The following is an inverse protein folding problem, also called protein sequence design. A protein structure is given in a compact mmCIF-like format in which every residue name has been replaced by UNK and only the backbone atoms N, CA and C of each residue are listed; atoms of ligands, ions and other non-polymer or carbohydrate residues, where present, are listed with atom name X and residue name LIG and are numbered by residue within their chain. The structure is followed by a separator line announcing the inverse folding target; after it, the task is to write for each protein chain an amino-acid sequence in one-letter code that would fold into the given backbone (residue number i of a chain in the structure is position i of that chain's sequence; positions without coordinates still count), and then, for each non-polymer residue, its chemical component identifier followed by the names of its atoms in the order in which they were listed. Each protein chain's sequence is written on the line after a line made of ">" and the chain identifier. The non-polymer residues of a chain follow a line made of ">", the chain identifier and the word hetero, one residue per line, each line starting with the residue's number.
data_IF_474609185388
#
_entry.id   IF_474609185388
#
_cell.length_a   1.000
_cell.length_b   1.000
_cell.length_c   1.000
_cell.angle_alpha   90.00
_cell.angle_beta   90.00
_cell.angle_gamma   90.00
#
_symmetry.space_group_name_H-M   'P 1'
#
loop_
_entity.id
_entity.type
_entity.pdbx_description
1 polymer ?
#
# COMPACT_ATOMS: atom_id res chain seq x y z
N UNK A 1 29.56 23.68 -13.26
CA UNK A 1 28.71 22.37 -13.97
C UNK A 1 28.70 21.46 -13.54
N UNK A 2 27.96 20.97 -12.77
CA UNK A 2 27.55 19.68 -12.41
C UNK A 2 27.67 18.30 -13.19
N UNK A 3 27.13 18.17 -14.22
CA UNK A 3 26.53 17.42 -14.99
C UNK A 3 25.70 18.02 -15.99
N UNK A 4 25.85 17.03 -17.03
CA UNK A 4 24.22 16.97 -18.07
C UNK A 4 23.40 16.30 -17.67
N UNK A 5 22.10 16.97 -17.27
CA UNK A 5 20.64 16.33 -17.12
C UNK A 5 19.60 16.19 -17.77
N UNK A 6 19.20 15.38 -17.83
CA UNK A 6 17.69 15.61 -18.78
C UNK A 6 16.47 16.09 -17.95
N UNK A 7 15.87 17.09 -18.31
CA UNK A 7 14.62 17.61 -17.56
C UNK A 7 13.54 17.09 -18.22
N UNK A 8 12.81 16.77 -17.54
CA UNK A 8 11.13 16.34 -18.09
C UNK A 8 10.54 17.12 -17.20
N UNK A 9 9.08 17.80 -17.68
CA UNK A 9 8.87 19.09 -17.39
C UNK A 9 7.24 18.40 -17.40
N UNK A 10 5.93 18.21 -16.24
CA UNK A 10 4.67 17.47 -16.76
C UNK A 10 4.23 18.84 -16.09
N UNK A 11 3.23 19.31 -17.01
CA UNK A 11 2.17 20.14 -16.42
C UNK A 11 0.76 19.79 -16.11
N UNK A 12 0.26 20.24 -15.16
CA UNK A 12 -0.60 20.12 -14.49
C UNK A 12 -2.40 19.74 -15.71
N UNK A 13 -2.81 18.90 -15.23
CA UNK A 13 -3.00 17.83 -14.02
C UNK A 13 -2.29 16.41 -14.64
N UNK A 14 -1.39 16.65 -15.36
CA UNK A 14 -0.91 15.85 -16.04
C UNK A 14 0.34 15.14 -15.57
N UNK A 15 0.74 14.77 -14.49
CA UNK A 15 1.47 14.35 -13.38
C UNK A 15 0.91 13.31 -12.58
N UNK A 16 2.36 13.28 -11.60
CA UNK A 16 1.74 12.11 -10.19
C UNK A 16 1.14 12.90 -9.08
N UNK A 17 1.51 14.13 -8.82
CA UNK A 17 0.79 14.69 -8.26
C UNK A 17 -0.30 15.58 -8.43
N UNK A 18 -1.02 15.58 -9.23
CA UNK A 18 -1.55 16.31 -10.53
C UNK A 18 -0.94 18.13 -10.40
N UNK A 19 0.29 18.08 -9.92
CA UNK A 19 0.87 19.80 -9.82
C UNK A 19 1.41 19.56 -11.28
N UNK A 20 2.00 21.00 -11.32
CA UNK A 20 3.22 21.03 -12.23
C UNK A 20 4.37 20.06 -11.33
N UNK A 21 4.83 19.39 -12.08
CA UNK A 21 6.51 18.42 -11.86
C UNK A 21 7.59 18.83 -12.33
N UNK A 22 8.55 19.04 -12.11
CA UNK A 22 9.79 18.75 -13.36
C UNK A 22 10.44 17.47 -12.24
N UNK A 23 11.16 16.88 -13.20
CA UNK A 23 12.24 15.06 -13.08
C UNK A 23 13.49 15.73 -13.86
N UNK A 24 14.29 15.60 -12.62
CA UNK A 24 16.04 15.64 -13.07
C UNK A 24 16.34 14.15 -13.53
N UNK A 25 16.36 13.82 -14.34
CA UNK A 25 17.55 12.59 -14.21
C UNK A 25 19.26 12.63 -14.77
N UNK A 26 19.69 12.56 -13.93
CA UNK A 26 20.91 12.55 -14.04
C UNK A 26 22.06 11.35 -14.25
N UNK A 27 23.60 11.18 -14.36
CA UNK A 27 24.46 9.84 -14.30
C UNK A 27 23.61 9.27 -12.76
N UNK A 28 24.31 8.05 -13.32
CA UNK A 28 24.41 7.40 -11.66
C UNK A 28 25.29 6.91 -11.32
N UNK A 29 25.49 7.70 -10.20
CA UNK A 29 26.67 7.75 -9.12
C UNK A 29 26.22 8.71 -7.71
N UNK A 30 26.14 8.21 -6.43
CA UNK A 30 25.70 8.92 -4.98
C UNK A 30 25.91 10.34 -4.97
N UNK A 31 27.39 10.61 -5.34
CA UNK A 31 28.14 12.39 -5.78
C UNK A 31 27.19 13.11 -6.70
N UNK A 32 26.96 12.16 -7.93
CA UNK A 32 26.14 13.22 -8.83
C UNK A 32 24.72 13.48 -8.35
N UNK A 33 23.87 12.60 -7.76
CA UNK A 33 22.81 12.74 -7.31
C UNK A 33 22.67 13.91 -6.40
N UNK A 34 23.47 13.54 -4.63
CA UNK A 34 23.85 14.80 -3.83
C UNK A 34 24.05 15.87 -4.25
N UNK A 35 25.05 15.88 -5.14
CA UNK A 35 25.33 17.70 -5.78
C UNK A 35 23.90 17.95 -6.75
N UNK A 36 23.38 17.48 -7.12
CA UNK A 36 22.20 18.05 -8.08
C UNK A 36 21.14 18.50 -6.72
N UNK A 37 20.86 17.72 -5.70
CA UNK A 37 19.86 17.45 -5.05
C UNK A 37 20.49 19.08 -4.36
N UNK A 38 21.45 19.11 -3.96
CA UNK A 38 22.23 19.99 -3.46
C UNK A 38 21.97 21.44 -4.00
N UNK A 39 22.31 21.55 -5.33
CA UNK A 39 21.65 22.06 -6.35
C UNK A 39 20.45 22.55 -6.79
N UNK A 40 19.55 22.40 -6.51
CA UNK A 40 17.93 22.18 -6.35
C UNK A 40 17.38 22.77 -5.23
N UNK A 41 18.46 22.58 -4.09
CA UNK A 41 17.91 23.04 -2.29
C UNK A 41 18.54 24.35 -2.48
N UNK A 42 19.80 24.63 -2.61
CA UNK A 42 20.19 26.23 -2.98
C UNK A 42 19.43 27.01 -4.03
N UNK A 43 18.55 26.81 -4.84
CA UNK A 43 17.97 27.29 -5.62
C UNK A 43 16.87 27.54 -5.32
N UNK A 44 16.59 27.07 -3.67
CA UNK A 44 15.11 27.25 -3.07
C UNK A 44 13.75 26.33 -2.95
N UNK A 45 14.14 25.68 -3.27
CA UNK A 45 13.40 24.24 -3.14
C UNK A 45 13.54 23.56 -1.71
N UNK A 46 12.70 22.80 -0.99
CA UNK A 46 13.06 22.23 0.01
C UNK A 46 12.92 20.18 -0.18
N UNK A 47 13.75 19.87 1.16
CA UNK A 47 13.27 18.55 1.07
C UNK A 47 11.38 18.11 1.37
N UNK A 48 11.57 17.24 0.49
CA UNK A 48 9.79 16.65 1.18
C UNK A 48 9.72 15.78 2.04
N UNK A 49 8.51 15.58 2.42
CA UNK A 49 8.75 14.84 3.91
C UNK A 49 8.15 12.98 3.49
N UNK A 50 8.08 12.26 4.10
CA UNK A 50 8.01 10.78 3.57
C UNK A 50 6.29 10.90 3.35
N UNK A 51 6.49 10.44 1.79
CA UNK A 51 5.00 10.27 1.57
C UNK A 51 4.40 11.57 0.67
N UNK A 52 5.14 12.67 1.09
CA UNK A 52 4.33 14.20 0.41
C UNK A 52 3.88 13.88 -1.24
N UNK A 53 4.77 14.00 -1.50
CA UNK A 53 4.56 13.26 -3.28
C UNK A 53 2.75 12.56 -3.59
N UNK A 54 2.73 11.45 -2.69
CA UNK A 54 1.32 10.60 -3.03
C UNK A 54 0.49 11.00 -2.06
N UNK A 55 0.85 11.88 -0.71
CA UNK A 55 0.28 12.79 -0.33
C UNK A 55 -0.90 13.85 -0.99
N UNK A 56 0.16 14.38 -2.00
CA UNK A 56 -0.80 15.60 -2.28
C UNK A 56 -1.54 14.66 -3.97
N UNK A 57 -0.78 13.77 -4.46
CA UNK A 57 -1.46 12.99 -5.39
C UNK A 57 -3.07 12.52 -5.01
N UNK A 58 -3.47 12.10 -3.94
CA UNK A 58 -4.44 11.89 -3.17
C UNK A 58 -5.31 13.02 -2.87
N UNK A 59 -4.60 14.36 -2.39
CA UNK A 59 -5.61 15.61 -2.36
C UNK A 59 -5.85 15.93 -3.46
N UNK A 60 -5.19 16.22 -4.74
CA UNK A 60 -5.54 16.46 -6.33
C UNK A 60 -6.12 15.39 -6.78
N UNK A 61 -7.31 14.17 -6.24
CA UNK A 61 -7.90 13.26 -6.94
C UNK A 61 -7.24 12.41 -8.00
N UNK A 62 -5.66 11.86 -7.68
CA UNK A 62 -5.25 11.58 -9.00
C UNK A 62 -5.25 9.53 -8.54
N UNK A 63 -5.23 9.82 -7.03
CA UNK A 63 -5.41 8.77 -6.49
C UNK A 63 -6.18 8.36 -5.11
N UNK A 64 -7.24 6.87 -5.03
CA UNK A 64 -7.86 7.04 -3.66
C UNK A 64 -6.52 6.96 -2.61
N UNK A 65 -7.14 6.53 -1.47
CA UNK A 65 -6.85 6.52 0.05
C UNK A 65 -6.58 5.52 0.15
N UNK A 66 -6.87 4.28 -0.96
CA UNK A 66 -6.59 2.55 -0.87
C UNK A 66 -5.10 2.26 -1.53
N UNK A 67 -5.45 3.27 -2.64
CA UNK A 67 -4.09 3.49 -3.80
C UNK A 67 -2.62 4.37 -3.25
N UNK A 68 -3.02 4.94 -2.52
CA UNK A 68 -1.75 5.69 -1.73
C UNK A 68 -1.30 5.27 -0.36
N UNK A 69 -2.34 4.32 0.54
CA UNK A 69 -1.45 3.59 1.17
C UNK A 69 -0.57 2.10 0.43
N UNK A 70 -1.29 1.52 -0.98
CA UNK A 70 -1.11 0.36 -1.37
C UNK A 70 0.55 0.66 -1.73
N UNK A 71 1.09 2.44 -2.09
CA UNK A 71 1.99 3.31 -2.74
C UNK A 71 3.17 2.51 -1.33
N UNK A 72 2.76 2.93 -0.29
CA UNK A 72 4.08 2.42 0.83
C UNK A 72 3.79 1.15 1.12
N UNK A 73 2.82 -0.05 0.85
CA UNK A 73 3.14 -1.39 0.60
C UNK A 73 3.99 -1.83 -0.32
N UNK A 74 3.89 -1.30 -1.20
CA UNK A 74 4.42 -1.89 -2.43
C UNK A 74 6.23 -1.33 -2.27
N UNK A 75 6.65 -0.13 -2.11
CA UNK A 75 7.61 0.35 -1.06
C UNK A 75 8.59 -1.16 -0.17
N UNK A 76 7.90 -1.45 0.69
CA UNK A 76 8.01 -1.85 1.74
C UNK A 76 7.73 -3.57 1.64
N UNK A 77 7.37 -4.02 0.66
CA UNK A 77 7.37 -5.33 0.17
C UNK A 77 8.57 -6.18 0.15
N UNK A 78 8.85 -7.25 0.64
CA UNK A 78 9.65 -8.57 1.20
C UNK A 78 9.57 -9.26 -0.21
N UNK A 79 8.37 -9.73 -0.27
CA UNK A 79 8.29 -11.04 -1.16
C UNK A 79 7.09 -11.07 -2.39
N UNK A 80 7.28 -11.78 -3.28
CA UNK A 80 7.00 -11.57 -4.81
C UNK A 80 5.14 -11.81 -4.48
N UNK A 81 4.65 -12.21 -3.74
CA UNK A 81 3.50 -12.15 -3.18
C UNK A 81 2.61 -10.71 -2.50
N UNK A 82 3.69 -9.71 -2.09
CA UNK A 82 3.31 -9.11 -0.97
C UNK A 82 3.36 -7.41 -2.60
N UNK A 83 4.33 -7.67 -3.08
CA UNK A 83 4.08 -7.16 -4.80
C UNK A 83 3.51 -6.72 -5.02
N UNK A 84 3.10 -8.32 -5.91
CA UNK A 84 2.02 -8.79 -6.31
C UNK A 84 0.10 -7.59 -5.81
N UNK A 85 0.33 -8.13 -4.91
CA UNK A 85 -0.79 -7.67 -3.90
C UNK A 85 -0.85 -6.12 -3.68
N UNK A 86 -0.09 -5.61 -3.27
CA UNK A 86 -0.11 -4.33 -3.41
C UNK A 86 0.18 -3.67 -5.06
N UNK A 87 0.40 -4.07 -5.66
CA UNK A 87 0.37 -4.14 -6.93
C UNK A 87 -1.10 -3.59 -7.68
N UNK A 88 -1.64 -4.91 -7.32
CA UNK A 88 -2.88 -4.82 -7.67
C UNK A 88 -4.06 -3.79 -7.02
N UNK A 89 -3.99 -3.72 -5.52
CA UNK A 89 -4.61 -2.59 -4.91
C UNK A 89 -4.15 -1.44 -5.31
N UNK A 90 -3.00 -1.34 -5.81
CA UNK A 90 -2.56 0.25 -6.28
C UNK A 90 -3.41 0.65 -7.64
N UNK A 91 -3.78 -0.38 -8.34
CA UNK A 91 -4.61 -0.59 -9.55
C UNK A 91 -6.04 -0.32 -9.40
N UNK A 92 -6.36 -0.28 -8.20
CA UNK A 92 -7.73 0.11 -7.80
C UNK A 92 -8.63 -1.10 -7.75
N UNK A 93 -7.95 -2.12 -7.73
CA UNK A 93 -8.88 -3.40 -7.15
C UNK A 93 -9.60 -4.07 -6.45
N UNK A 94 -9.48 -3.16 -5.11
CA UNK A 94 -10.09 -2.95 -3.75
C UNK A 94 -11.22 -1.55 -4.20
N UNK A 95 -10.36 -0.17 -4.49
CA UNK A 95 -11.35 0.84 -4.69
C UNK A 95 -12.37 0.68 -5.70
N UNK A 96 -12.72 -0.46 -6.61
CA UNK A 96 -13.80 -0.90 -7.26
C UNK A 96 -14.62 -1.45 -6.68
N UNK A 97 -14.33 -2.48 -5.89
CA UNK A 97 -15.07 -3.45 -4.77
C UNK A 97 -15.91 -2.40 -3.76
N UNK A 98 -15.19 -1.54 -3.36
CA UNK A 98 -15.80 -0.50 -2.99
C UNK A 98 -16.70 0.54 -3.15
N UNK A 99 -16.31 0.66 -4.05
CA UNK A 99 -17.27 1.76 -5.03
C UNK A 99 -18.50 0.70 -5.35
N UNK A 100 -18.51 -0.38 -5.66
CA UNK A 100 -19.75 -0.92 -6.38
C UNK A 100 -20.96 -1.09 -5.08
N UNK A 101 -20.37 -1.50 -4.16
CA UNK A 101 -20.90 -1.80 -2.02
C UNK A 101 -20.88 -0.22 -2.18
N UNK A 102 -20.46 0.75 -2.06
CA UNK A 102 -21.14 1.91 -1.84
C UNK A 102 -21.94 2.60 -2.90
N UNK A 103 -21.88 2.82 -4.17
CA UNK A 103 -23.04 2.85 -4.76
C UNK A 103 -24.97 2.54 -4.90
N UNK A 104 -24.52 0.89 -4.29
CA UNK A 104 -25.83 -0.06 -4.12
C UNK A 104 -25.92 0.63 -2.58
N UNK A 105 -25.72 1.09 -1.44
CA UNK A 105 -26.13 1.69 -0.83
C UNK A 105 -26.53 3.14 -1.27
N UNK A 106 -26.14 3.46 -1.78
CA UNK A 106 -26.29 4.84 -2.58
C UNK A 106 -27.89 5.14 -3.08
N UNK A 107 -28.26 4.32 -3.84
CA UNK A 107 -29.11 3.76 -4.48
C UNK A 107 -30.43 3.44 -3.65
N UNK A 108 -30.14 2.25 -2.85
CA UNK A 108 -31.25 2.72 -1.54
C UNK A 108 -31.55 3.56 -0.74
N UNK A 109 -30.37 4.27 -0.59
CA UNK A 109 -30.58 5.56 0.12
C UNK A 109 -31.51 6.87 -0.40
N UNK A 110 -31.46 7.27 -1.98
CA UNK A 110 -32.14 7.84 -2.69
C UNK A 110 -33.38 7.69 -2.98
N UNK A 111 -33.98 6.14 -2.67
CA UNK A 111 -35.30 5.63 -3.04
C UNK A 111 -35.88 5.73 -1.80
N UNK A 112 -35.15 5.99 -0.47
CA UNK A 112 -35.96 5.86 1.26
C UNK A 112 -36.31 7.40 0.94
N UNK A 113 -35.21 8.33 0.70
CA UNK A 113 -34.99 9.67 0.49
C UNK A 113 -36.54 10.11 -0.40
N UNK A 114 -36.62 9.70 -1.73
CA UNK A 114 -37.47 10.07 -2.02
C UNK A 114 -38.96 9.77 -1.74
N UNK A 115 -39.27 8.65 -1.11
CA UNK A 115 -40.09 8.42 -0.42
C UNK A 115 -40.88 9.61 0.91
N UNK A 116 -39.64 9.28 1.70
CA UNK A 116 -40.06 10.92 2.43
C UNK A 116 -40.46 11.93 2.06
N UNK A 117 -39.59 12.55 0.97
CA UNK A 117 -39.82 13.86 0.17
C UNK A 117 -41.20 14.26 -0.29
N UNK A 118 -41.50 12.95 -1.22
CA UNK A 118 -42.77 13.03 -2.22
C UNK A 118 -43.47 11.72 -1.96
N UNK A 119 -44.12 11.87 -0.57
CA UNK A 119 -45.01 10.79 -0.56
C UNK A 119 -46.53 10.41 -1.11
N UNK A 120 -46.63 11.77 -1.71
CA UNK A 120 -47.98 11.90 -2.88
C UNK A 120 -48.08 11.13 -4.20
N UNK A 121 -46.61 10.69 -4.16
CA UNK A 121 -45.86 10.40 -5.80
C UNK A 121 -46.44 9.07 -6.14
N UNK A 122 -46.30 8.21 -7.11
CA UNK A 122 -46.22 6.64 -7.51
C UNK A 122 -44.89 6.45 -7.56
N UNK A 123 -44.04 6.70 -6.77
CA UNK A 123 -42.82 6.10 -6.94
C UNK A 123 -42.64 4.75 -6.98
N UNK A 124 -41.80 3.46 -7.31
CA UNK A 124 -41.47 2.45 -7.47
C UNK A 124 -41.45 1.78 -6.18
N UNK A 125 -41.66 1.36 -5.64
CA UNK A 125 -42.31 1.28 -4.01
C UNK A 125 -40.82 0.07 -3.83
N UNK A 126 -39.69 -0.08 -3.60
CA UNK A 126 -38.53 -0.80 -3.11
C UNK A 126 -39.47 -1.57 -2.10
N UNK A 127 -39.83 -3.03 -2.60
CA UNK A 127 -40.28 -3.90 -1.58
C UNK A 127 -39.82 -3.92 -0.13
N UNK A 128 -40.01 -3.97 1.38
CA UNK A 128 -39.18 -4.34 2.04
C UNK A 128 -38.25 -5.45 2.29
N UNK A 129 -38.35 -7.01 1.41
CA UNK A 129 -37.97 -7.76 1.25
C UNK A 129 -36.65 -7.37 -0.07
N UNK A 130 -37.13 -6.45 -1.19
CA UNK A 130 -35.65 -6.18 -1.93
C UNK A 130 -34.55 -5.47 -1.20
N UNK A 131 -35.23 -4.71 0.11
CA UNK A 131 -34.38 -3.64 0.37
C UNK A 131 -33.34 -4.42 1.46
N UNK A 132 -33.98 -5.48 2.13
CA UNK A 132 -32.95 -6.53 2.91
C UNK A 132 -32.11 -7.90 2.16
N UNK A 133 -32.42 -7.95 0.73
CA UNK A 133 -32.17 -8.48 0.23
C UNK A 133 -30.75 -8.00 -0.57
N UNK A 134 -31.00 -6.56 -0.83
CA UNK A 134 -29.79 -5.91 -1.11
C UNK A 134 -28.72 -5.49 -0.18
N UNK A 135 -29.41 -4.89 0.95
CA UNK A 135 -28.43 -4.84 2.41
C UNK A 135 -27.66 -6.31 2.48
N UNK A 136 -28.46 -7.38 2.84
CA UNK A 136 -27.47 -8.44 3.13
C UNK A 136 -26.74 -8.97 1.64
N UNK A 137 -26.96 -8.78 0.47
CA UNK A 137 -26.17 -8.66 -0.48
C UNK A 137 -24.56 -8.13 0.18
N UNK A 138 -24.80 -7.17 0.06
CA UNK A 138 -23.67 -5.39 0.30
C UNK A 138 -23.08 -6.19 1.29
N UNK A 139 -23.39 -6.59 2.86
CA UNK A 139 -23.32 -7.48 4.00
C UNK A 139 -21.94 -8.50 3.55
N UNK A 140 -22.82 -9.12 2.82
CA UNK A 140 -21.93 -10.74 2.41
C UNK A 140 -20.64 -10.02 1.65
N UNK A 141 -20.64 -9.49 0.57
CA UNK A 141 -19.81 -8.80 0.00
C UNK A 141 -18.40 -7.87 1.10
N UNK A 142 -19.05 -7.64 1.71
CA UNK A 142 -17.99 -6.58 2.82
C UNK A 142 -17.21 -8.37 3.65
N UNK A 143 -17.98 -9.14 3.76
CA UNK A 143 -17.01 -10.04 4.53
C UNK A 143 -16.34 -11.26 4.05
N UNK A 144 -16.93 -11.23 2.68
CA UNK A 144 -16.11 -11.64 1.58
C UNK A 144 -14.61 -10.89 1.33
N UNK A 145 -14.69 -9.96 1.59
CA UNK A 145 -13.72 -8.86 1.39
C UNK A 145 -12.57 -9.14 2.54
N UNK A 146 -13.58 -9.14 4.00
CA UNK A 146 -12.75 -9.46 5.52
C UNK A 146 -12.23 -10.47 5.83
N UNK A 147 -12.47 -12.42 5.58
CA UNK A 147 -11.91 -12.94 5.01
C UNK A 147 -10.46 -13.01 4.31
N UNK A 148 -10.48 -12.01 3.36
CA UNK A 148 -9.37 -11.90 2.48
C UNK A 148 -8.01 -11.46 3.29
N UNK A 149 -8.43 -10.11 4.35
CA UNK A 149 -7.75 -9.44 4.75
C UNK A 149 -6.73 -10.13 6.03
N UNK A 150 -6.82 -11.25 6.72
CA UNK A 150 -5.97 -11.76 7.65
C UNK A 150 -4.82 -12.46 6.93
N UNK A 151 -5.29 -13.25 5.73
CA UNK A 151 -4.16 -13.92 4.67
C UNK A 151 -3.65 -12.92 4.07
N UNK A 152 -4.30 -11.69 3.50
CA UNK A 152 -3.42 -10.66 3.07
C UNK A 152 -2.13 -10.10 3.95
N UNK A 153 -2.80 -9.70 4.92
CA UNK A 153 -1.78 -9.69 6.33
C UNK A 153 -0.55 -10.28 6.32
N UNK A 154 -0.83 -11.66 6.53
CA UNK A 154 0.03 -12.54 6.59
C UNK A 154 1.39 -11.97 5.43
N UNK A 155 1.03 -12.27 4.28
CA UNK A 155 1.44 -12.23 2.79
C UNK A 155 2.14 -11.12 2.87
N UNK A 156 1.27 -9.72 3.34
CA UNK A 156 2.14 -8.32 3.37
C UNK A 156 3.25 -8.23 4.59
N UNK A 157 3.09 -8.50 5.37
CA UNK A 157 3.29 -7.99 6.69
C UNK A 157 4.74 -9.14 7.20
N UNK A 158 4.04 -10.62 6.81
CA UNK A 158 5.23 -11.33 7.20
C UNK A 158 4.53 -12.44 8.62
N UNK A 159 4.91 -13.41 9.01
CA UNK A 159 4.75 -13.69 10.06
C UNK A 159 5.75 -13.77 11.25
N UNK A 160 6.05 -13.02 12.81
CA UNK A 160 6.99 -12.88 13.81
C UNK A 160 6.79 -13.91 14.31
N UNK A 161 7.94 -14.96 14.66
CA UNK A 161 8.39 -16.25 14.93
C UNK A 161 9.40 -16.31 15.45
N UNK A 162 9.14 -17.13 16.70
CA UNK A 162 10.19 -16.87 17.84
C UNK A 162 10.24 -18.82 17.77
N UNK A 163 11.55 -18.45 18.36
CA UNK A 163 12.22 -20.17 17.95
C UNK A 163 12.96 -19.99 19.61
N UNK A 164 12.05 -20.96 20.17
CA UNK A 164 12.17 -20.99 21.54
C UNK A 164 12.41 -22.46 21.91
N UNK A 165 13.11 -22.67 22.88
CA UNK A 165 13.73 -23.97 23.75
C UNK A 165 15.03 -23.98 24.86
N UNK A 166 15.14 -25.32 25.08
CA UNK A 166 16.25 -25.47 26.41
C UNK A 166 17.74 -25.06 25.55
N UNK A 167 19.04 -24.72 26.26
CA UNK A 167 20.12 -24.40 25.79
C UNK A 167 20.97 -26.08 24.80
N UNK A 168 21.12 -25.75 24.23
CA UNK A 168 21.99 -26.91 23.41
C UNK A 168 20.70 -27.91 22.56
N UNK A 169 19.50 -27.29 22.22
CA UNK A 169 18.91 -27.87 21.84
C UNK A 169 18.20 -27.95 19.85
N UNK A 170 19.46 -27.30 19.98
CA UNK A 170 19.59 -27.30 17.88
C UNK A 170 19.04 -25.51 17.60
N UNK A 171 18.54 -24.76 18.26
CA UNK A 171 18.26 -23.40 17.68
C UNK A 171 18.87 -22.85 16.66
N UNK A 172 20.11 -22.59 17.20
CA UNK A 172 21.50 -21.87 16.21
C UNK A 172 21.32 -22.54 14.82
N UNK A 173 21.47 -24.15 15.42
CA UNK A 173 21.52 -24.98 13.67
C UNK A 173 20.46 -24.76 13.28
N UNK A 174 18.95 -24.56 13.65
CA UNK A 174 17.44 -24.87 12.98
C UNK A 174 17.76 -23.25 12.06
N UNK A 175 18.24 -22.02 12.89
CA UNK A 175 18.12 -20.86 12.38
C UNK A 175 18.94 -20.67 11.30
N UNK A 176 20.27 -20.97 11.36
CA UNK A 176 21.67 -21.38 10.58
C UNK A 176 20.86 -21.95 9.21
N UNK A 177 19.89 -23.20 9.27
CA UNK A 177 19.50 -24.17 8.45
C UNK A 177 18.69 -23.15 7.35
N UNK A 178 17.89 -21.96 8.16
CA UNK A 178 16.66 -21.36 7.52
C UNK A 178 16.97 -20.19 6.65
N UNK A 179 17.87 -19.70 7.46
CA UNK A 179 18.59 -18.30 6.90
C UNK A 179 19.43 -18.93 5.77
N UNK A 180 20.37 -20.02 5.66
CA UNK A 180 21.34 -20.43 4.57
C UNK A 180 20.90 -20.57 2.92
N UNK A 181 19.07 -20.89 3.33
CA UNK A 181 18.58 -21.24 1.89
C UNK A 181 18.00 -20.06 0.82
N UNK A 182 17.73 -19.18 1.23
CA UNK A 182 17.87 -17.86 0.49
C UNK A 182 18.10 -16.57 1.20
N UNK A 183 19.53 -16.31 1.23
CA UNK A 183 20.17 -14.91 1.82
C UNK A 183 19.32 -13.54 1.30
N UNK A 184 18.54 -13.30 1.67
CA UNK A 184 17.97 -11.67 1.39
C UNK A 184 19.01 -10.58 1.88
N UNK A 185 19.30 -9.76 1.80
CA UNK A 185 20.37 -8.78 1.87
C UNK A 185 19.82 -8.54 3.41
N UNK A 186 21.01 -8.47 4.35
CA UNK A 186 20.58 -8.14 6.14
C UNK A 186 21.44 -6.69 5.67
N UNK A 187 20.92 -6.19 6.64
CA UNK A 187 21.30 -4.61 7.23
C UNK A 187 22.24 -4.85 8.72
N UNK A 188 23.75 -4.98 8.55
CA UNK A 188 24.15 -5.18 9.84
C UNK A 188 23.89 -3.95 10.37
N UNK A 189 23.39 -3.93 11.65
CA UNK A 189 23.68 -3.18 13.13
C UNK A 189 23.97 -3.97 14.22
N UNK A 190 25.26 -4.19 14.37
CA UNK A 190 26.04 -4.36 15.23
C UNK A 190 25.69 -3.24 16.96
N UNK A 191 25.83 -3.49 17.93
CA UNK A 191 25.78 -3.77 18.78
C UNK A 191 24.69 -4.26 20.22
N UNK A 192 25.75 -4.96 21.12
CA UNK A 192 25.91 -5.21 22.42
C UNK A 192 25.01 -6.81 22.78
N UNK A 193 25.66 -7.23 23.65
CA UNK A 193 25.43 -8.45 24.27
C UNK A 193 24.33 -9.21 25.27
N UNK A 194 23.89 -10.00 24.65
CA UNK A 194 22.49 -11.39 24.79
C UNK A 194 21.70 -11.32 23.99
N UNK A 195 22.48 -11.57 22.44
CA UNK A 195 22.18 -11.03 21.45
C UNK A 195 20.68 -11.87 21.09
N UNK A 196 19.10 -10.94 21.19
CA UNK A 196 18.02 -11.71 20.07
C UNK A 196 18.70 -11.82 18.77
N UNK A 197 19.02 -12.66 18.04
CA UNK A 197 19.23 -12.35 16.38
C UNK A 197 17.89 -12.39 15.71
N UNK A 198 18.08 -11.51 15.21
CA UNK A 198 16.34 -11.25 14.18
C UNK A 198 16.87 -11.81 12.87
N UNK A 199 16.26 -12.66 12.24
CA UNK A 199 16.44 -12.49 10.27
C UNK A 199 15.74 -12.57 10.24
N UNK A 200 15.31 -11.92 8.93
CA UNK A 200 13.97 -12.21 8.29
C UNK A 200 14.61 -13.46 6.90
N UNK A 201 13.79 -14.68 7.17
CA UNK A 201 13.05 -15.77 6.37
C UNK A 201 12.62 -15.86 5.40
N UNK A 202 12.78 -15.75 3.91
CA UNK A 202 11.52 -16.28 3.27
C UNK A 202 11.28 -17.82 3.56
N UNK A 203 10.21 -18.08 3.27
CA UNK A 203 9.91 -19.33 3.03
C UNK A 203 8.50 -19.83 2.32
N UNK A 204 8.78 -19.87 0.60
CA UNK A 204 7.84 -19.81 -0.07
C UNK A 204 7.68 -17.97 -0.42
N UNK A 205 6.11 -18.00 -0.61
CA UNK A 205 5.56 -16.47 -0.37
C UNK A 205 5.57 -15.81 0.64
N UNK A 206 6.28 -16.23 1.97
CA UNK A 206 5.44 -15.79 3.43
C UNK A 206 7.10 -15.18 4.00
N UNK A 207 7.00 -13.96 4.33
CA UNK A 207 8.65 -14.30 5.38
C UNK A 207 8.14 -14.28 6.70
N UNK A 208 8.85 -14.45 7.29
CA UNK A 208 8.91 -15.01 8.62
C UNK A 208 10.36 -13.76 9.20
N UNK A 209 9.42 -13.18 10.47
CA UNK A 209 10.51 -11.97 11.06
C UNK A 209 11.02 -12.62 12.32
#
# INVERSE_FOLDING_TARGET
>A
RADNAVALVFRAPRSYTGENVVELSVHGGLLMVQKTLAAVLSAGARPAQAGEFTKRAFLNGKMDLTQAESVATLISSQGEASLKASFNALQGSLSTKINSVLQKLLDCSAVMAAWVDYPDEEIEELSNDELIKTLSGVKDELYDLLKGYDNGQTITNGVSTAIVGRANVGKSSLMNMLTGTDKSIVTDIAGTTRDIVEEDIKLGNIVLH
#
